data_IF_786705402057
#
_entry.id   IF_786705402057
#
_cell.length_a   1.000
_cell.length_b   1.000
_cell.length_c   1.000
_cell.angle_alpha   90.00
_cell.angle_beta   90.00
_cell.angle_gamma   90.00
#
_symmetry.space_group_name_H-M   'P 1'
#
loop_
_entity.id
_entity.type
_entity.pdbx_description
1 polymer ?
#
# COMPACT_ATOMS: atom_id res chain seq x y z
N UNK A 1 40.78 35.94 -7.18
CA UNK A 1 40.03 35.37 -7.88
C UNK A 1 40.61 34.00 -7.41
N UNK A 2 39.93 34.00 -6.03
CA UNK A 2 38.83 32.28 -5.97
C UNK A 2 39.43 31.43 -6.42
N UNK A 3 39.42 30.57 -5.07
CA UNK A 3 39.27 28.88 -5.01
C UNK A 3 39.23 28.94 -3.33
N UNK A 4 38.06 29.30 -2.77
CA UNK A 4 37.62 28.73 -1.62
C UNK A 4 37.25 27.84 -1.33
N UNK A 5 37.69 26.54 -1.05
CA UNK A 5 36.77 24.85 -1.19
C UNK A 5 35.34 24.73 -0.19
N UNK A 6 34.76 24.07 -0.61
CA UNK A 6 33.10 23.74 -0.22
C UNK A 6 32.90 22.43 0.80
N UNK A 7 32.69 22.61 2.14
CA UNK A 7 32.61 21.76 2.89
C UNK A 7 32.80 21.17 4.09
N UNK A 8 32.30 21.96 4.82
CA UNK A 8 32.37 21.54 6.59
C UNK A 8 30.69 22.17 7.07
N UNK A 9 29.78 21.53 6.85
CA UNK A 9 28.76 21.50 7.62
C UNK A 9 28.61 20.93 8.60
N UNK A 10 29.08 21.53 10.16
CA UNK A 10 29.31 21.06 10.84
C UNK A 10 27.75 21.17 11.75
N UNK A 11 26.95 20.39 11.68
CA UNK A 11 25.77 20.37 12.31
C UNK A 11 25.70 20.29 13.53
N UNK A 12 25.21 21.30 13.92
CA UNK A 12 26.08 22.15 15.44
C UNK A 12 24.35 21.12 15.93
N UNK A 13 24.29 20.90 17.20
CA UNK A 13 22.54 21.00 17.99
C UNK A 13 22.16 21.94 18.41
N UNK A 14 20.44 21.36 17.55
CA UNK A 14 19.47 22.12 18.12
C UNK A 14 19.09 22.27 19.44
N UNK A 15 19.87 21.85 20.66
CA UNK A 15 19.83 22.29 22.02
C UNK A 15 20.15 23.50 22.51
N UNK A 16 21.36 24.24 22.01
CA UNK A 16 21.94 25.00 22.55
C UNK A 16 21.41 26.35 21.98
N UNK A 17 20.36 26.48 21.59
CA UNK A 17 19.46 28.12 20.61
C UNK A 17 18.59 28.00 22.04
N UNK A 18 17.73 27.80 23.00
CA UNK A 18 17.12 27.67 24.05
C UNK A 18 16.93 28.14 24.85
N UNK A 19 18.22 28.61 25.32
CA UNK A 19 18.86 28.97 26.27
C UNK A 19 19.50 30.64 26.75
N UNK A 20 19.68 31.29 25.73
CA UNK A 20 19.68 32.40 25.26
C UNK A 20 18.47 33.54 24.86
N UNK A 21 18.09 33.41 25.32
CA UNK A 21 16.60 34.67 25.14
C UNK A 21 15.74 34.34 26.64
N UNK A 22 16.79 34.47 27.91
CA UNK A 22 16.20 35.28 28.63
C UNK A 22 16.02 36.62 28.88
N UNK A 23 15.81 37.40 27.65
CA UNK A 23 15.50 39.05 27.99
C UNK A 23 14.22 39.25 28.39
N UNK A 24 14.12 39.01 29.60
CA UNK A 24 13.31 40.00 30.27
C UNK A 24 11.62 40.75 29.37
N UNK A 25 11.07 40.00 29.49
CA UNK A 25 9.68 40.45 28.90
C UNK A 25 8.68 40.60 30.20
N UNK A 26 9.11 42.03 30.75
CA UNK A 26 8.36 42.74 31.52
C UNK A 26 7.08 42.78 31.10
N UNK A 27 6.33 41.86 31.61
CA UNK A 27 4.82 41.69 31.70
C UNK A 27 4.04 43.02 32.33
N UNK A 28 3.74 43.65 31.87
CA UNK A 28 2.46 44.78 32.28
C UNK A 28 1.47 44.66 33.27
N UNK A 29 1.75 44.73 34.72
CA UNK A 29 0.49 44.88 35.29
C UNK A 29 -0.57 45.07 35.19
N UNK A 30 -1.57 43.84 35.04
CA UNK A 30 -3.01 43.69 34.72
C UNK A 30 -2.98 42.62 33.55
N UNK A 31 -1.89 41.64 33.27
CA UNK A 31 -2.17 40.99 32.22
C UNK A 31 -1.96 39.51 33.03
N UNK A 32 -2.78 38.89 32.69
CA UNK A 32 -2.75 37.19 33.29
C UNK A 32 -2.26 36.19 32.35
N UNK A 33 -0.94 35.90 31.56
CA UNK A 33 -0.93 35.04 31.17
C UNK A 33 -1.82 33.55 31.37
N UNK A 34 -2.57 33.16 31.03
CA UNK A 34 -3.24 32.10 31.36
C UNK A 34 -2.20 30.83 30.81
N UNK A 35 -1.98 30.58 31.59
CA UNK A 35 -1.34 28.66 30.61
C UNK A 35 -2.22 27.72 30.40
N UNK A 36 -2.26 27.26 29.40
CA UNK A 36 -3.01 26.30 28.98
C UNK A 36 -1.92 25.06 28.57
N UNK A 37 -2.50 24.47 29.55
CA UNK A 37 -1.83 22.63 29.50
C UNK A 37 -2.78 22.32 28.46
N UNK A 38 -2.32 21.44 27.02
CA UNK A 38 -2.71 20.25 26.43
C UNK A 38 -2.46 19.54 26.43
N UNK A 39 -2.92 18.23 26.96
CA UNK A 39 -2.41 16.74 26.78
C UNK A 39 -2.85 16.00 25.88
N UNK A 40 -2.37 16.09 24.70
CA UNK A 40 -2.29 15.27 23.31
C UNK A 40 -2.23 13.50 23.48
N UNK A 41 -3.01 12.78 23.82
CA UNK A 41 -2.82 11.29 24.22
C UNK A 41 -2.90 10.68 22.63
N UNK A 42 -2.06 9.98 21.94
CA UNK A 42 -2.08 8.93 20.88
C UNK A 42 -2.14 7.59 21.19
N UNK A 43 -3.15 6.96 21.38
CA UNK A 43 -2.72 5.66 21.42
C UNK A 43 -4.61 4.71 21.65
N UNK A 44 -4.74 3.75 21.60
CA UNK A 44 -5.98 3.28 21.73
C UNK A 44 -6.55 2.97 22.95
N UNK A 45 -5.94 3.35 24.37
CA UNK A 45 -6.24 3.22 25.35
C UNK A 45 -5.46 5.00 26.36
N UNK A 46 -6.78 5.03 26.86
CA UNK A 46 -6.39 6.04 27.87
C UNK A 46 -4.66 5.92 28.66
N UNK A 47 -4.38 7.57 29.21
CA UNK A 47 -3.31 7.05 30.10
C UNK A 47 -3.83 6.18 31.30
N UNK A 48 -3.29 5.57 32.33
CA UNK A 48 -3.22 5.58 33.64
C UNK A 48 -3.88 5.98 34.83
N UNK A 49 -3.73 7.33 34.68
CA UNK A 49 -4.16 8.80 35.31
C UNK A 49 -5.59 8.98 34.57
N UNK A 50 -5.84 8.79 33.78
CA UNK A 50 -7.01 9.11 33.19
C UNK A 50 -7.76 8.28 33.79
N UNK A 51 -7.78 7.03 33.43
CA UNK A 51 -8.30 5.65 33.84
C UNK A 51 -9.22 5.64 35.09
N UNK A 52 -7.97 6.37 35.88
CA UNK A 52 -8.69 6.39 37.77
C UNK A 52 -9.70 8.00 37.95
N UNK A 53 -9.20 8.65 36.67
CA UNK A 53 -10.41 9.85 36.65
C UNK A 53 -11.59 9.26 35.98
N UNK A 54 -11.81 7.88 35.62
CA UNK A 54 -12.71 7.43 35.02
C UNK A 54 -13.88 7.02 35.99
N UNK A 55 -13.05 6.34 36.64
CA UNK A 55 -13.32 5.50 38.21
C UNK A 55 -13.80 6.52 39.08
N UNK A 56 -13.72 7.24 39.04
CA UNK A 56 -13.88 8.50 39.88
C UNK A 56 -15.74 8.72 39.72
N UNK A 57 -15.86 8.68 38.24
CA UNK A 57 -17.03 9.08 37.42
C UNK A 57 -18.23 7.97 37.68
N UNK A 58 -17.31 6.69 36.95
CA UNK A 58 -18.41 5.49 37.67
C UNK A 58 -17.32 4.63 37.66
N UNK A 59 -17.55 3.76 38.93
CA UNK A 59 -16.13 2.64 38.95
C UNK A 59 -15.93 1.46 38.02
N UNK A 60 -17.07 1.28 36.82
CA UNK A 60 -17.18 0.28 36.07
C UNK A 60 -16.86 0.64 34.34
N UNK A 61 -16.37 2.31 34.14
CA UNK A 61 -16.03 2.72 33.50
C UNK A 61 -14.95 2.05 32.97
N UNK A 62 -13.51 2.13 33.09
CA UNK A 62 -12.38 1.88 33.11
C UNK A 62 -12.64 -0.08 32.38
N UNK A 63 -13.51 -0.83 33.26
CA UNK A 63 -13.67 -1.99 32.59
C UNK A 63 -14.49 -1.87 31.15
N UNK A 64 -15.18 -1.31 30.76
CA UNK A 64 -16.21 -1.31 30.10
C UNK A 64 -15.48 -0.17 28.65
N UNK A 65 -14.73 0.39 29.09
CA UNK A 65 -13.82 1.18 28.10
C UNK A 65 -12.55 0.19 27.02
N UNK A 66 -12.20 -0.58 28.20
CA UNK A 66 -11.26 -2.04 28.02
C UNK A 66 -11.84 -2.92 26.91
N UNK A 67 -13.10 -3.32 27.56
CA UNK A 67 -13.73 -4.40 26.93
C UNK A 67 -14.58 -3.66 25.39
N UNK A 68 -14.52 -2.31 24.99
CA UNK A 68 -15.11 -1.68 24.27
C UNK A 68 -13.34 -1.68 22.86
N UNK A 69 -12.60 -1.25 23.44
CA UNK A 69 -11.14 -1.30 22.94
C UNK A 69 -10.63 -3.19 22.24
N UNK A 70 -11.04 -3.39 23.03
CA UNK A 70 -10.74 -5.10 22.61
C UNK A 70 -11.76 -5.59 22.18
N UNK A 71 -13.23 -4.72 21.99
CA UNK A 71 -14.03 -5.35 20.47
C UNK A 71 -13.70 -4.95 19.57
N UNK A 72 -13.00 -3.47 19.83
CA UNK A 72 -12.57 -2.96 18.60
C UNK A 72 -11.26 -3.45 17.67
N UNK A 73 -10.41 -4.15 18.42
CA UNK A 73 -9.26 -4.45 18.05
C UNK A 73 -9.34 -5.99 17.86
N UNK A 74 -10.36 -6.56 18.53
CA UNK A 74 -10.93 -8.02 17.91
C UNK A 74 -11.82 -7.95 16.26
N UNK A 75 -12.67 -6.61 16.46
CA UNK A 75 -13.05 -6.31 15.23
C UNK A 75 -12.08 -6.16 13.77
N UNK A 76 -11.26 -5.25 13.87
CA UNK A 76 -10.17 -4.67 13.30
C UNK A 76 -9.32 -6.09 12.81
N UNK A 77 -8.60 -7.09 13.97
CA UNK A 77 -8.47 -8.18 13.88
C UNK A 77 -9.24 -9.28 12.26
N UNK A 78 -10.36 -9.40 12.91
CA UNK A 78 -11.49 -9.65 11.58
C UNK A 78 -11.27 -9.55 10.66
N UNK A 79 -11.21 -7.96 10.12
CA UNK A 79 -11.28 -7.85 9.14
C UNK A 79 -9.86 -7.64 8.18
N UNK A 80 -8.79 -7.85 8.84
CA UNK A 80 -7.75 -8.12 8.35
C UNK A 80 -7.25 -9.51 8.04
N UNK A 81 -7.89 -10.18 9.01
CA UNK A 81 -7.74 -12.09 8.61
C UNK A 81 -8.96 -11.86 7.30
N UNK A 82 -9.96 -11.53 7.26
CA UNK A 82 -10.89 -11.95 6.09
C UNK A 82 -10.04 -10.72 4.53
N UNK A 83 -9.28 -9.99 4.58
CA UNK A 83 -8.81 -9.59 3.69
C UNK A 83 -7.73 -10.45 3.11
N UNK A 84 -6.53 -10.73 4.23
CA UNK A 84 -5.65 -11.65 3.72
C UNK A 84 -6.68 -13.54 3.63
N UNK A 85 -7.12 -13.24 3.92
CA UNK A 85 -8.30 -14.95 3.48
C UNK A 85 -8.40 -14.32 1.80
N UNK A 86 -9.23 -13.53 1.58
CA UNK A 86 -9.54 -13.37 0.17
C UNK A 86 -8.35 -12.97 -0.61
N UNK A 87 -7.16 -12.66 -0.64
CA UNK A 87 -6.00 -12.23 -0.91
C UNK A 87 -5.49 -13.78 -1.42
N UNK A 88 -5.58 -14.41 -0.68
CA UNK A 88 -5.05 -16.14 -0.54
C UNK A 88 -5.99 -16.74 -1.38
N UNK A 89 -7.00 -16.86 -1.85
CA UNK A 89 -7.81 -17.04 -2.25
C UNK A 89 -8.10 -16.09 -4.21
N UNK A 90 -7.86 -15.04 -4.26
CA UNK A 90 -7.80 -14.42 -5.48
C UNK A 90 -6.59 -14.95 -5.93
N UNK A 91 -4.86 -15.10 -5.30
CA UNK A 91 -3.84 -15.64 -5.83
C UNK A 91 -4.27 -17.11 -6.29
N UNK A 92 -4.74 -18.17 -5.24
CA UNK A 92 -4.85 -19.17 -6.05
C UNK A 92 -5.98 -19.41 -6.79
N UNK A 93 -7.25 -18.59 -7.38
CA UNK A 93 -8.15 -18.62 -8.59
C UNK A 93 -7.27 -18.46 -9.84
N UNK A 94 -5.86 -17.47 -9.48
CA UNK A 94 -5.12 -16.93 -10.73
C UNK A 94 -4.01 -18.04 -10.87
N UNK A 95 -3.56 -18.39 -9.85
CA UNK A 95 -2.71 -19.50 -10.32
C UNK A 95 -3.88 -20.51 -11.12
N UNK A 96 -4.98 -20.98 -10.59
CA UNK A 96 -5.66 -21.58 -11.42
C UNK A 96 -5.87 -21.51 -12.86
N UNK A 97 -6.46 -20.66 -13.12
CA UNK A 97 -6.57 -20.08 -14.09
C UNK A 97 -5.06 -19.53 -15.59
N UNK A 98 -4.30 -19.78 -14.49
CA UNK A 98 -3.09 -19.46 -15.53
C UNK A 98 -2.52 -21.13 -15.88
N UNK A 99 -3.00 -22.05 -14.92
CA UNK A 99 -2.52 -23.63 -15.14
C UNK A 99 -3.42 -23.91 -16.24
N UNK A 100 -4.46 -23.83 -16.31
CA UNK A 100 -5.35 -24.19 -17.30
C UNK A 100 -5.32 -23.70 -18.66
N UNK A 101 -5.21 -22.12 -18.58
CA UNK A 101 -4.39 -21.94 -19.73
C UNK A 101 -3.60 -22.02 -20.34
N UNK A 102 -1.83 -22.76 -19.20
CA UNK A 102 -1.13 -23.15 -20.01
C UNK A 102 -1.30 -24.76 -20.70
N UNK A 103 -1.96 -25.16 -19.51
CA UNK A 103 -3.14 -26.65 -20.60
C UNK A 103 -3.30 -26.56 -21.56
N UNK A 104 -4.01 -25.79 -21.56
CA UNK A 104 -4.98 -25.45 -23.18
C UNK A 104 -4.41 -25.20 -24.31
N UNK A 105 -2.75 -23.84 -23.81
CA UNK A 105 -1.86 -24.18 -24.68
C UNK A 105 -0.76 -25.18 -25.37
N UNK A 106 -0.34 -25.83 -24.21
CA UNK A 106 -0.23 -27.61 -24.25
C UNK A 106 -0.99 -27.93 -25.49
N UNK A 107 -2.33 -28.17 -25.29
CA UNK A 107 -2.91 -29.31 -25.95
C UNK A 107 -3.00 -29.01 -27.76
N UNK A 108 -3.33 -27.39 -27.54
CA UNK A 108 -3.33 -26.90 -29.13
C UNK A 108 -1.79 -27.11 -29.82
N UNK A 109 -0.50 -26.67 -29.01
CA UNK A 109 0.72 -27.06 -29.22
C UNK A 109 0.91 -28.08 -30.00
N UNK A 110 0.69 -29.12 -28.98
CA UNK A 110 0.77 -31.02 -29.14
C UNK A 110 -0.04 -31.31 -31.01
N UNK A 111 -1.36 -30.59 -30.49
CA UNK A 111 -2.06 -30.72 -32.04
C UNK A 111 -1.99 -30.22 -33.38
N UNK A 112 -1.50 -28.66 -33.23
CA UNK A 112 -0.73 -28.50 -34.23
C UNK A 112 0.67 -28.87 -34.54
N UNK A 113 1.37 -29.58 -33.88
CA UNK A 113 1.97 -30.64 -34.14
C UNK A 113 1.79 -31.93 -34.72
N UNK A 114 1.38 -32.31 -34.58
CA UNK A 114 0.39 -33.77 -34.96
C UNK A 114 -0.20 -33.64 -36.13
N UNK A 115 -1.06 -32.37 -36.38
CA UNK A 115 -1.39 -31.68 -37.81
C UNK A 115 -0.15 -31.70 -38.50
N UNK A 116 0.84 -31.17 -38.29
CA UNK A 116 1.91 -31.09 -39.20
C UNK A 116 3.00 -32.00 -39.39
N UNK A 117 3.17 -33.24 -38.66
CA UNK A 117 3.64 -34.09 -39.04
C UNK A 117 2.73 -35.27 -39.75
N UNK A 118 1.54 -35.03 -39.73
CA UNK A 118 0.73 -35.72 -41.08
C UNK A 118 0.61 -35.12 -42.51
N UNK A 119 0.79 -34.15 -42.55
CA UNK A 119 0.99 -32.91 -43.49
C UNK A 119 2.24 -33.43 -44.03
N UNK A 120 3.32 -33.65 -43.20
CA UNK A 120 4.50 -33.74 -43.90
C UNK A 120 4.53 -35.39 -44.26
N UNK A 121 3.77 -36.15 -43.40
CA UNK A 121 3.63 -37.60 -44.36
C UNK A 121 2.86 -37.98 -45.57
N UNK A 122 1.85 -37.20 -45.80
CA UNK A 122 1.13 -36.56 -47.29
C UNK A 122 2.36 -35.89 -48.39
N UNK A 123 3.04 -35.44 -47.87
CA UNK A 123 3.91 -34.73 -49.37
C UNK A 123 3.06 -33.56 -49.90
N UNK A 124 2.64 -32.91 -48.54
CA UNK A 124 2.62 -31.16 -49.09
C UNK A 124 3.36 -30.57 -48.05
N UNK A 125 4.59 -30.58 -48.16
CA UNK A 125 5.80 -29.45 -47.63
C UNK A 125 5.48 -28.04 -47.57
N UNK A 126 4.88 -27.40 -48.31
CA UNK A 126 4.64 -25.73 -48.74
C UNK A 126 3.28 -25.79 -47.20
N UNK A 127 2.43 -26.64 -47.07
CA UNK A 127 1.55 -26.12 -46.08
C UNK A 127 1.96 -26.91 -44.73
N UNK A 128 2.55 -27.19 -44.71
CA UNK A 128 3.34 -27.86 -43.06
C UNK A 128 4.42 -26.81 -42.73
N UNK A 129 4.95 -25.60 -43.64
CA UNK A 129 5.95 -24.78 -43.77
C UNK A 129 5.16 -23.60 -42.73
N UNK A 130 4.10 -23.47 -43.38
CA UNK A 130 3.03 -22.04 -42.80
C UNK A 130 2.55 -22.51 -41.85
N UNK A 131 1.73 -23.79 -41.69
CA UNK A 131 1.06 -23.98 -40.67
C UNK A 131 2.47 -24.05 -38.95
N UNK A 132 3.52 -25.06 -39.70
CA UNK A 132 4.41 -24.91 -38.35
C UNK A 132 4.94 -23.37 -38.47
N UNK A 133 5.42 -22.80 -39.02
CA UNK A 133 5.72 -20.93 -38.63
C UNK A 133 4.74 -20.33 -37.89
N UNK A 134 3.58 -20.50 -38.20
CA UNK A 134 2.43 -20.04 -37.24
C UNK A 134 2.32 -20.32 -36.09
N UNK A 135 2.55 -21.76 -35.69
CA UNK A 135 2.25 -21.95 -34.33
C UNK A 135 3.12 -21.85 -33.33
N UNK A 136 4.56 -21.74 -34.43
CA UNK A 136 5.23 -21.33 -33.58
C UNK A 136 4.96 -19.94 -32.68
N UNK A 137 5.15 -18.87 -34.06
CA UNK A 137 5.20 -17.63 -33.66
C UNK A 137 3.93 -17.26 -32.43
N UNK A 138 2.85 -18.07 -32.92
CA UNK A 138 1.40 -18.14 -32.15
C UNK A 138 1.98 -18.34 -30.48
N UNK A 139 2.33 -19.42 -30.55
CA UNK A 139 3.40 -19.77 -28.70
C UNK A 139 4.26 -18.91 -28.55
N UNK A 140 5.27 -18.33 -29.22
CA UNK A 140 6.05 -17.59 -28.75
C UNK A 140 5.01 -16.18 -27.79
N UNK A 141 4.59 -15.70 -29.39
CA UNK A 141 3.64 -14.80 -28.50
C UNK A 141 2.62 -14.66 -27.44
N UNK A 142 2.27 -15.74 -27.38
CA UNK A 142 1.22 -15.86 -25.98
C UNK A 142 2.29 -16.08 -24.88
N UNK A 143 3.21 -17.13 -25.24
CA UNK A 143 4.16 -16.96 -24.05
C UNK A 143 4.95 -15.91 -22.96
N UNK A 144 5.30 -14.82 -24.07
CA UNK A 144 5.88 -13.51 -23.99
C UNK A 144 5.15 -12.56 -23.73
N UNK A 145 3.73 -12.85 -24.01
CA UNK A 145 2.18 -11.95 -24.08
C UNK A 145 2.26 -11.97 -22.48
N UNK A 146 2.18 -13.17 -22.08
CA UNK A 146 1.31 -13.84 -20.47
C UNK A 146 3.01 -13.79 -19.11
N UNK A 147 4.09 -13.18 -20.02
CA UNK A 147 4.96 -13.13 -18.81
C UNK A 147 5.10 -11.69 -19.15
N UNK A 148 4.69 -11.12 -20.06
CA UNK A 148 4.91 -9.14 -20.17
C UNK A 148 3.91 -8.50 -19.23
N UNK A 149 2.51 -9.41 -19.16
CA UNK A 149 1.34 -8.59 -18.85
C UNK A 149 2.11 -8.95 -16.93
N UNK A 150 2.47 -10.38 -16.93
CA UNK A 150 2.25 -10.82 -15.42
C UNK A 150 3.53 -9.52 -14.37
N UNK A 151 3.93 -9.19 -15.15
CA UNK A 151 4.89 -8.06 -14.34
C UNK A 151 4.57 -6.83 -14.09
N UNK A 152 3.32 -6.56 -14.75
CA UNK A 152 2.58 -4.91 -14.86
C UNK A 152 2.04 -4.76 -13.69
N UNK A 153 1.38 -5.96 -13.05
CA UNK A 153 0.07 -5.94 -11.44
C UNK A 153 0.66 -5.54 -10.78
N UNK A 154 1.96 -5.77 -9.81
CA UNK A 154 2.40 -5.08 -8.80
C UNK A 154 3.01 -3.82 -8.64
N UNK A 155 2.71 -3.29 -9.78
CA UNK A 155 3.23 -1.62 -9.97
C UNK A 155 2.30 -0.82 -9.52
N UNK A 156 0.72 -1.48 -9.59
CA UNK A 156 -0.15 -0.26 -9.49
C UNK A 156 -0.93 -0.47 -8.22
N UNK A 157 -0.46 -0.94 -7.18
CA UNK A 157 -1.01 -1.31 -5.88
C UNK A 157 -0.38 -0.76 -4.72
N UNK A 158 0.48 0.07 -5.04
CA UNK A 158 1.68 0.87 -4.80
C UNK A 158 1.28 1.99 -4.56
N UNK A 159 0.95 2.91 -4.91
CA UNK A 159 0.55 4.43 -4.97
C UNK A 159 -0.53 5.09 -3.75
N UNK A 160 -0.66 5.24 -3.23
CA UNK A 160 -1.70 6.00 -2.00
C UNK A 160 -1.45 7.68 -2.26
N UNK A 161 -0.43 8.07 -2.90
CA UNK A 161 -0.53 9.32 -3.42
C UNK A 161 -1.08 10.18 -3.99
N UNK A 162 -2.05 9.20 -5.14
CA UNK A 162 -3.27 9.91 -6.04
C UNK A 162 -4.54 10.20 -5.71
N UNK A 163 -5.41 9.73 -4.63
CA UNK A 163 -6.28 9.80 -3.36
C UNK A 163 -6.71 10.86 -3.03
N UNK A 164 -5.47 11.41 -3.00
CA UNK A 164 -5.97 12.77 -2.22
C UNK A 164 -6.05 14.69 -2.94
N UNK A 165 -6.17 14.68 -3.99
CA UNK A 165 -5.94 15.53 -5.18
C UNK A 165 -7.26 15.96 -5.49
N UNK A 166 -8.48 14.99 -4.93
CA UNK A 166 -9.96 15.14 -5.28
C UNK A 166 -11.06 15.81 -4.36
N UNK A 167 -10.29 16.80 -3.86
CA UNK A 167 -11.52 17.63 -2.82
C UNK A 167 -11.80 18.60 -3.98
N UNK A 168 -13.27 18.43 -4.50
CA UNK A 168 -13.66 19.78 -4.71
C UNK A 168 -13.60 20.88 -4.45
N UNK A 169 -12.94 21.60 -4.72
CA UNK A 169 -12.88 23.51 -4.53
C UNK A 169 -14.06 24.08 -3.73
N UNK A 170 -14.33 24.08 -3.03
CA UNK A 170 -16.04 25.09 -2.87
C UNK A 170 -15.46 26.65 -3.20
N UNK A 171 -15.42 26.71 -4.10
CA UNK A 171 -15.67 28.74 -4.36
C UNK A 171 -16.62 28.85 -3.60
N UNK A 172 -16.49 30.19 -2.99
CA UNK A 172 -16.79 30.86 -1.92
C UNK A 172 -18.23 31.45 -2.14
N UNK A 173 -19.51 31.81 -1.40
CA UNK A 173 -20.14 32.39 -1.44
C UNK A 173 -20.17 33.40 0.36
N UNK A 174 -19.35 34.57 0.46
CA UNK A 174 -19.85 35.81 0.33
C UNK A 174 -21.53 35.77 0.27
N UNK A 175 -22.12 36.31 1.17
CA UNK A 175 -23.35 37.79 1.37
C UNK A 175 -23.70 37.26 3.01
#
# INVERSE_FOLDING_TARGET
>A
MTAGDPGEREQRPVHQQAQDSEQDFAVPPGVSLSRFESFVHVGPLPTPEMLKGYEEIAKDFPERLLAMSERQAAHRIAQESKLVEAQIADLRADRHERRMGQLFGLIIALGGFTVCGVSVAFDHPDVAKWIGTGTLLGLVTVMVTGRAFSGRTRRQDGDPADASDSQPTQEGHTS
#
